data_IF_540624184421
#
_entry.id   IF_540624184421
#
_cell.length_a   1.000
_cell.length_b   1.000
_cell.length_c   1.000
_cell.angle_alpha   90.00
_cell.angle_beta   90.00
_cell.angle_gamma   90.00
#
_symmetry.space_group_name_H-M   'P 1'
#
loop_
_entity.id
_entity.type
_entity.pdbx_description
1 polymer ?
#
# COMPACT_ATOMS: atom_id res chain seq x y z
N UNK A 1 -8.78 55.41 60.36
CA UNK A 1 -8.45 55.35 58.92
C UNK A 1 -6.81 55.17 58.73
N UNK A 2 -5.88 55.30 59.93
CA UNK A 2 -4.32 55.02 59.33
C UNK A 2 -4.55 53.52 59.26
N UNK A 3 -5.21 53.49 60.21
CA UNK A 3 -5.28 51.00 60.31
C UNK A 3 -5.72 50.62 59.11
N UNK A 4 -6.30 51.44 58.20
CA UNK A 4 -7.15 50.79 56.84
C UNK A 4 -5.98 51.20 55.84
N UNK A 5 -5.66 51.92 56.22
CA UNK A 5 -4.52 52.62 54.88
C UNK A 5 -3.50 51.51 54.96
N UNK A 6 -2.59 51.48 56.24
CA UNK A 6 -1.57 49.83 56.42
C UNK A 6 -2.27 48.97 55.44
N UNK A 7 -3.12 48.74 55.69
CA UNK A 7 -3.72 47.53 55.08
C UNK A 7 -3.91 47.26 54.07
N UNK A 8 -4.13 48.42 53.13
CA UNK A 8 -4.48 48.20 51.64
C UNK A 8 -2.80 48.58 51.16
N UNK A 9 -1.79 49.17 51.73
CA UNK A 9 -1.00 49.12 51.44
C UNK A 9 -0.16 47.94 51.17
N UNK A 10 -0.08 47.58 52.40
CA UNK A 10 0.23 45.46 53.00
C UNK A 10 -0.26 44.64 51.82
N UNK A 11 -1.80 44.77 51.46
CA UNK A 11 -2.24 44.54 50.47
C UNK A 11 -1.78 44.37 49.08
N UNK A 12 -1.86 45.87 48.54
CA UNK A 12 -0.87 46.02 47.45
C UNK A 12 0.55 45.05 47.08
N UNK A 13 1.12 45.36 48.27
CA UNK A 13 2.68 44.92 48.15
C UNK A 13 2.48 43.44 47.94
N UNK A 14 1.51 42.58 48.82
CA UNK A 14 1.49 41.46 48.61
C UNK A 14 1.18 41.12 46.84
N UNK A 15 -0.05 41.42 46.12
CA UNK A 15 -0.29 41.79 44.90
C UNK A 15 0.87 42.38 44.28
N UNK A 16 1.97 42.79 44.41
CA UNK A 16 2.86 43.35 43.43
C UNK A 16 3.88 42.19 43.45
N UNK A 17 3.88 42.21 44.31
CA UNK A 17 5.10 40.45 44.98
C UNK A 17 4.51 39.65 44.01
N UNK A 18 3.33 39.19 44.18
CA UNK A 18 2.83 37.41 43.36
C UNK A 18 2.46 38.14 41.22
N UNK A 19 2.38 39.32 40.94
CA UNK A 19 2.92 39.50 40.02
C UNK A 19 3.98 39.21 39.67
N UNK A 20 5.04 40.06 40.16
CA UNK A 20 6.58 39.50 39.98
C UNK A 20 7.14 38.64 39.85
N UNK A 21 6.20 37.84 40.39
CA UNK A 21 6.61 35.82 40.90
C UNK A 21 6.09 35.34 38.84
N UNK A 22 4.36 36.03 39.16
CA UNK A 22 3.72 35.22 37.85
C UNK A 22 4.37 35.58 36.34
N UNK A 23 4.48 37.20 36.92
CA UNK A 23 5.72 37.70 35.15
C UNK A 23 6.55 36.86 35.03
N UNK A 24 7.67 37.14 35.67
CA UNK A 24 9.01 35.78 35.92
C UNK A 24 8.88 34.37 35.23
N UNK A 25 8.05 33.92 35.99
CA UNK A 25 7.20 32.89 35.68
C UNK A 25 6.53 32.54 34.16
N UNK A 26 6.30 33.09 33.75
CA UNK A 26 5.81 33.33 32.60
C UNK A 26 7.00 33.64 31.59
N UNK A 27 7.64 34.44 31.89
CA UNK A 27 9.09 34.54 31.07
C UNK A 27 9.84 33.19 30.96
N UNK A 28 10.15 32.65 31.84
CA UNK A 28 10.77 31.55 32.38
C UNK A 28 9.96 30.66 31.07
N UNK A 29 9.11 29.91 31.52
CA UNK A 29 8.75 29.25 30.73
C UNK A 29 8.16 29.40 29.05
N UNK A 30 7.84 30.61 28.73
CA UNK A 30 8.51 31.31 27.20
C UNK A 30 9.53 30.99 26.67
N UNK A 31 11.32 31.28 27.31
CA UNK A 31 12.39 31.18 27.09
C UNK A 31 12.11 29.41 27.19
N UNK A 32 11.94 29.00 27.96
CA UNK A 32 12.07 27.36 27.91
C UNK A 32 11.08 26.74 26.87
N UNK A 33 9.85 27.13 26.57
CA UNK A 33 9.54 26.48 25.76
C UNK A 33 9.62 27.15 24.33
N UNK A 34 10.33 27.85 23.49
CA UNK A 34 11.03 28.34 22.79
C UNK A 34 12.34 27.63 22.71
N UNK A 35 13.22 27.16 23.50
CA UNK A 35 14.01 26.54 23.36
C UNK A 35 14.20 25.12 22.89
N UNK A 36 13.02 24.98 23.68
CA UNK A 36 12.43 22.89 23.45
C UNK A 36 12.02 22.86 22.42
N UNK A 37 11.36 24.07 21.53
CA UNK A 37 10.66 23.87 20.51
C UNK A 37 11.79 23.80 18.77
N UNK A 38 12.90 24.87 19.38
CA UNK A 38 13.85 25.19 18.22
C UNK A 38 14.37 23.89 18.43
N UNK A 39 15.33 23.59 19.38
CA UNK A 39 15.86 22.04 19.66
C UNK A 39 15.15 20.92 18.50
N UNK A 40 14.21 20.67 18.74
CA UNK A 40 13.41 19.57 18.35
C UNK A 40 12.92 19.70 17.17
N UNK A 41 12.94 20.86 16.61
CA UNK A 41 12.50 21.13 15.32
C UNK A 41 13.74 20.81 14.24
N UNK A 42 15.14 21.36 15.33
CA UNK A 42 16.66 21.38 14.13
C UNK A 42 16.85 19.78 14.09
N UNK A 43 16.12 18.90 15.30
CA UNK A 43 16.32 17.34 15.27
C UNK A 43 15.21 16.63 14.72
N UNK A 44 14.01 17.04 13.83
CA UNK A 44 13.13 16.91 13.38
C UNK A 44 13.74 17.11 11.52
N UNK A 45 13.95 18.38 11.22
CA UNK A 45 14.05 18.92 9.70
C UNK A 45 14.91 17.75 9.08
N UNK A 46 15.98 17.27 9.69
CA UNK A 46 16.66 16.35 8.44
C UNK A 46 16.25 14.95 8.37
N UNK A 47 15.71 14.09 9.66
CA UNK A 47 14.47 12.94 9.30
C UNK A 47 13.91 12.90 8.71
N UNK A 48 12.87 14.10 8.41
CA UNK A 48 11.65 14.77 7.59
C UNK A 48 11.90 15.08 6.26
N UNK A 49 13.51 15.44 5.57
CA UNK A 49 13.73 15.88 4.34
C UNK A 49 14.18 14.38 3.87
N UNK A 50 14.85 13.14 4.75
CA UNK A 50 14.98 12.28 3.81
C UNK A 50 13.84 11.35 4.07
N UNK A 51 13.30 11.17 5.11
CA UNK A 51 11.78 10.72 4.70
C UNK A 51 10.89 11.00 3.52
N UNK A 52 10.52 12.71 3.54
CA UNK A 52 10.24 13.05 1.96
C UNK A 52 11.22 12.81 0.77
N UNK A 53 11.73 13.00 0.60
CA UNK A 53 12.84 12.42 -0.82
C UNK A 53 12.73 10.64 -0.74
N UNK A 54 12.53 9.93 0.24
CA UNK A 54 12.07 8.71 -0.02
C UNK A 54 10.85 8.49 -0.77
N UNK A 55 9.78 9.42 -0.60
CA UNK A 55 8.57 9.39 -1.36
C UNK A 55 8.54 9.96 -2.58
N UNK A 56 9.74 10.00 -3.00
CA UNK A 56 10.62 9.66 -4.78
C UNK A 56 10.22 11.42 -5.27
N UNK A 57 9.25 12.58 -4.36
CA UNK A 57 9.60 13.65 -5.13
C UNK A 57 10.41 14.34 -5.42
N UNK A 58 11.06 14.08 -7.05
CA UNK A 58 12.42 14.82 -7.61
C UNK A 58 12.41 16.36 -7.59
N UNK A 59 13.27 17.18 -7.44
CA UNK A 59 13.48 18.97 -7.52
C UNK A 59 12.73 19.37 -6.64
N UNK A 60 11.95 18.80 -5.67
CA UNK A 60 11.30 19.27 -4.24
C UNK A 60 12.13 19.23 -3.04
N UNK A 61 12.46 20.29 -2.40
CA UNK A 61 13.00 20.00 -0.89
C UNK A 61 11.87 20.82 0.03
N UNK A 62 11.89 19.79 1.01
CA UNK A 62 10.73 20.56 1.80
C UNK A 62 11.53 21.36 3.18
N UNK A 63 11.00 22.31 3.66
CA UNK A 63 11.61 23.12 5.08
C UNK A 63 10.53 23.44 5.69
N UNK A 64 10.76 23.37 7.28
CA UNK A 64 10.24 23.39 8.54
C UNK A 64 10.56 24.85 9.35
N UNK A 65 9.98 25.42 9.77
CA UNK A 65 10.29 26.79 10.54
C UNK A 65 9.14 26.94 11.40
N UNK A 66 9.58 27.57 12.21
CA UNK A 66 8.56 27.95 13.46
C UNK A 66 8.59 29.70 13.81
N UNK A 67 7.89 30.42 13.48
CA UNK A 67 8.01 32.05 13.45
C UNK A 67 8.29 32.48 14.59
N UNK A 68 8.75 33.79 14.98
CA UNK A 68 9.99 33.66 16.46
C UNK A 68 9.14 34.30 17.55
N UNK A 69 8.20 34.77 16.74
CA UNK A 69 6.86 35.26 17.93
C UNK A 69 5.15 34.63 17.88
N UNK A 70 5.55 33.42 17.28
CA UNK A 70 4.64 32.37 17.25
C UNK A 70 4.53 31.15 17.27
N UNK A 71 3.27 30.57 17.91
CA UNK A 71 3.16 28.72 18.12
C UNK A 71 3.25 28.01 16.42
N UNK A 72 3.10 28.92 15.47
CA UNK A 72 2.98 28.37 14.16
C UNK A 72 4.20 27.95 13.62
N UNK A 73 4.02 26.79 13.39
CA UNK A 73 4.57 26.38 12.50
C UNK A 73 4.56 26.30 10.76
N UNK A 74 5.49 27.30 10.35
CA UNK A 74 5.40 27.12 8.83
C UNK A 74 5.86 25.89 7.85
N UNK A 75 5.48 25.55 7.00
CA UNK A 75 5.62 25.03 6.21
C UNK A 75 6.27 25.47 5.13
N UNK A 76 6.96 25.03 4.53
CA UNK A 76 7.77 25.95 3.00
C UNK A 76 8.80 24.69 1.72
N UNK A 77 8.71 25.85 0.71
CA UNK A 77 9.77 24.73 -0.08
C UNK A 77 10.64 25.49 -0.12
N UNK A 78 12.33 24.53 0.46
CA UNK A 78 13.12 25.10 0.23
C UNK A 78 13.81 25.02 -1.18
N UNK A 79 13.53 24.30 -2.14
CA UNK A 79 13.39 24.76 -3.41
C UNK A 79 12.39 23.74 -4.25
N UNK A 80 11.97 23.97 -5.12
CA UNK A 80 10.53 24.00 -6.38
C UNK A 80 11.60 23.83 -7.14
N UNK A 81 12.15 23.08 -7.71
CA UNK A 81 12.55 23.11 -9.28
C UNK A 81 13.24 24.31 -9.49
N UNK A 82 14.19 24.79 -8.76
CA UNK A 82 15.14 25.62 -8.54
C UNK A 82 14.45 26.83 -8.09
N UNK A 83 13.35 26.94 -7.64
CA UNK A 83 12.98 28.35 -7.21
C UNK A 83 12.43 28.07 -5.51
N UNK A 84 13.05 29.16 -5.17
CA UNK A 84 13.48 29.01 -3.44
C UNK A 84 12.37 29.41 -2.37
N UNK A 85 12.25 29.15 -1.09
CA UNK A 85 11.16 29.85 -0.33
C UNK A 85 9.74 30.02 -0.91
N UNK A 86 9.39 28.88 -1.06
CA UNK A 86 7.46 29.12 -1.82
C UNK A 86 6.60 28.26 -1.10
N UNK A 87 5.69 29.10 -0.99
CA UNK A 87 4.79 28.44 -0.52
C UNK A 87 3.70 26.72 -1.06
N UNK A 88 4.07 25.82 -0.28
CA UNK A 88 3.65 24.58 -0.73
C UNK A 88 1.94 24.54 -0.92
N UNK A 89 1.34 25.23 0.35
CA UNK A 89 -0.17 25.07 -0.25
C UNK A 89 -0.75 26.01 -1.70
N UNK A 90 0.00 26.74 -2.31
CA UNK A 90 -0.41 27.30 -3.23
C UNK A 90 0.31 26.47 -4.50
N UNK A 91 1.54 25.57 -4.72
CA UNK A 91 1.78 25.23 -5.06
C UNK A 91 1.77 23.45 -5.41
N UNK A 92 1.51 22.53 -4.15
CA UNK A 92 1.29 21.35 -4.18
C UNK A 92 0.47 20.96 -4.29
N UNK A 93 -0.26 19.90 -4.88
CA UNK A 93 -1.53 19.05 -4.75
C UNK A 93 -2.04 18.77 -3.59
N UNK A 94 -2.97 18.34 -3.31
CA UNK A 94 -3.55 17.65 -1.98
C UNK A 94 -2.56 16.29 -1.43
N UNK A 95 -2.18 15.25 -2.42
CA UNK A 95 -1.84 14.39 -2.26
C UNK A 95 -0.59 14.47 -1.70
N UNK A 96 0.37 15.75 -2.20
CA UNK A 96 1.90 16.35 -1.66
C UNK A 96 1.60 17.19 -1.00
N UNK A 97 0.66 17.33 -0.15
CA UNK A 97 0.55 18.07 1.35
C UNK A 97 0.15 17.03 1.72
N UNK A 98 -0.54 16.30 1.69
CA UNK A 98 -0.75 15.10 2.84
C UNK A 98 0.69 13.95 3.25
N UNK A 99 1.74 14.06 1.95
CA UNK A 99 2.43 13.28 2.06
C UNK A 99 3.68 14.65 2.57
N UNK A 100 4.12 15.75 2.77
CA UNK A 100 4.25 16.31 3.43
C UNK A 100 4.06 16.48 5.11
N UNK A 101 2.92 16.38 5.10
CA UNK A 101 2.32 16.38 6.82
C UNK A 101 2.76 14.71 7.11
N UNK A 102 2.23 13.86 6.30
CA UNK A 102 2.98 12.58 6.71
C UNK A 102 4.10 12.05 7.28
N UNK A 103 4.96 12.79 6.49
CA UNK A 103 7.07 12.85 6.43
C UNK A 103 7.42 13.29 7.84
N UNK A 104 6.85 14.65 8.00
CA UNK A 104 6.93 15.47 9.26
C UNK A 104 6.62 14.69 10.43
N UNK A 105 5.50 14.24 10.46
CA UNK A 105 4.66 13.35 11.25
C UNK A 105 5.57 12.20 11.87
N UNK A 106 5.32 11.50 10.64
CA UNK A 106 6.90 10.30 11.04
C UNK A 106 8.53 10.67 11.50
N UNK A 107 8.77 11.42 11.13
CA UNK A 107 10.01 11.97 11.53
C UNK A 107 9.94 12.79 13.26
N UNK A 108 8.88 13.16 13.45
CA UNK A 108 9.06 13.55 15.20
C UNK A 108 8.62 12.36 15.79
N UNK A 109 7.96 11.15 15.48
CA UNK A 109 7.50 10.01 16.31
C UNK A 109 8.77 8.96 15.90
N UNK A 110 9.56 9.33 15.46
CA UNK A 110 10.59 8.43 15.46
C UNK A 110 11.78 8.91 16.67
N UNK A 111 11.93 10.26 16.47
CA UNK A 111 12.71 10.85 17.83
C UNK A 111 12.32 10.84 19.04
N UNK A 112 10.96 11.28 18.79
CA UNK A 112 10.20 11.42 20.17
C UNK A 112 8.85 10.72 20.43
N UNK A 113 8.84 9.49 20.07
CA UNK A 113 7.96 8.09 20.74
C UNK A 113 8.46 7.92 21.84
N UNK A 114 7.34 7.27 22.79
CA UNK A 114 7.38 7.21 24.05
C UNK A 114 8.02 5.69 24.54
N UNK A 115 7.65 5.38 25.28
CA UNK A 115 8.28 4.15 25.67
C UNK A 115 7.70 3.08 24.80
N UNK A 116 6.39 2.86 24.69
CA UNK A 116 5.52 2.12 23.29
C UNK A 116 6.33 2.49 22.16
N UNK A 117 6.85 0.96 21.55
CA UNK A 117 7.76 1.19 20.50
C UNK A 117 6.84 0.60 19.00
N UNK A 118 5.42 1.12 19.28
CA UNK A 118 4.30 0.96 17.85
C UNK A 118 3.37 2.09 17.64
N UNK A 119 3.00 2.28 16.55
CA UNK A 119 2.24 3.30 15.74
C UNK A 119 1.35 2.72 15.16
N UNK A 120 -0.01 3.45 15.42
CA UNK A 120 -1.09 3.14 14.58
C UNK A 120 -1.42 4.21 14.05
N UNK A 121 -1.80 3.43 12.82
CA UNK A 121 -2.08 4.67 11.21
C UNK A 121 -3.13 4.33 11.01
N UNK A 122 -4.38 4.85 11.55
CA UNK A 122 -6.16 5.03 11.01
C UNK A 122 -6.52 5.48 9.48
N UNK A 123 -6.98 5.04 8.74
CA UNK A 123 -7.23 5.66 7.06
C UNK A 123 -6.22 6.61 6.79
N UNK A 124 -4.93 6.70 7.10
CA UNK A 124 -4.21 8.19 6.52
C UNK A 124 -3.81 7.58 4.74
N UNK A 125 -4.32 7.02 4.67
CA UNK A 125 -4.30 6.22 3.00
C UNK A 125 -5.15 6.73 2.16
N UNK A 126 -6.27 7.14 2.75
CA UNK A 126 -7.34 7.59 1.70
C UNK A 126 -7.64 8.98 1.11
N UNK A 127 -6.66 9.71 1.61
CA UNK A 127 -5.92 10.93 1.33
C UNK A 127 -5.00 11.29 0.13
N UNK A 128 -4.42 10.07 -0.06
CA UNK A 128 -3.54 9.90 -1.38
C UNK A 128 -3.61 9.29 -2.55
N UNK A 129 -3.07 9.60 -3.71
CA UNK A 129 -3.57 9.50 -4.93
C UNK A 129 -2.50 8.02 -4.76
N UNK A 130 -3.06 6.72 -5.53
CA UNK A 130 -2.78 5.28 -5.52
C UNK A 130 -1.13 5.28 -5.66
N UNK A 131 -0.46 6.57 -6.48
CA UNK A 131 0.87 6.10 -6.50
C UNK A 131 1.76 6.58 -4.80
N UNK A 132 1.00 8.02 -4.75
CA UNK A 132 1.81 7.39 -3.35
C UNK A 132 1.17 7.17 -2.00
N UNK A 133 1.02 6.57 -2.10
CA UNK A 133 0.06 5.31 -1.36
C UNK A 133 1.43 4.47 -1.33
N UNK A 134 1.73 3.39 -2.11
CA UNK A 134 2.71 2.89 -2.57
C UNK A 134 4.03 3.68 -1.88
N UNK A 135 4.29 4.73 -1.97
CA UNK A 135 5.59 5.41 -1.37
C UNK A 135 5.60 5.20 -0.46
N UNK A 136 4.58 6.04 0.65
CA UNK A 136 3.82 5.71 2.24
C UNK A 136 4.55 4.03 2.42
N UNK A 137 3.95 3.29 2.09
CA UNK A 137 4.06 2.14 2.43
C UNK A 137 5.67 1.53 2.37
N UNK A 138 6.13 1.87 1.27
CA UNK A 138 7.77 1.69 0.95
C UNK A 138 8.74 2.05 2.23
N UNK A 139 8.20 3.62 2.44
CA UNK A 139 9.13 4.45 3.38
C UNK A 139 8.87 3.30 4.63
N UNK A 140 7.56 3.22 4.59
CA UNK A 140 7.77 2.12 6.11
C UNK A 140 8.23 1.15 6.60
N UNK A 141 8.19 0.61 5.18
CA UNK A 141 8.75 -0.83 5.22
C UNK A 141 10.13 -0.82 5.52
N UNK A 142 10.93 0.28 4.56
CA UNK A 142 12.15 0.20 4.22
C UNK A 142 12.99 0.69 5.71
N UNK A 143 12.50 1.79 5.88
CA UNK A 143 13.53 2.85 6.74
C UNK A 143 12.94 3.71 7.88
N UNK A 144 11.75 3.39 8.06
CA UNK A 144 10.59 3.67 9.21
C UNK A 144 10.40 2.24 9.83
N UNK A 145 9.81 1.46 9.84
CA UNK A 145 9.66 0.38 10.18
C UNK A 145 10.23 -1.33 10.95
N UNK A 146 10.27 -1.57 11.72
CA UNK A 146 10.87 -3.20 12.12
C UNK A 146 9.95 -4.01 10.75
N UNK A 147 11.03 -4.68 10.26
CA UNK A 147 12.36 -5.19 10.79
C UNK A 147 13.12 -4.29 9.56
N UNK A 148 13.36 -3.42 8.66
CA UNK A 148 13.17 -2.14 7.94
C UNK A 148 14.89 -2.00 8.66
N UNK A 149 14.45 -1.14 10.09
CA UNK A 149 14.98 -0.29 10.85
C UNK A 149 14.97 -1.26 11.96
N UNK A 150 15.64 -1.52 13.19
CA UNK A 150 16.23 -2.40 13.90
C UNK A 150 15.37 -1.54 15.01
N UNK A 151 15.98 -0.37 15.60
CA UNK A 151 15.30 0.28 16.05
C UNK A 151 14.03 1.43 16.16
N UNK A 152 13.41 0.68 14.58
CA UNK A 152 12.50 1.80 14.19
C UNK A 152 10.86 1.33 14.72
N UNK A 153 9.52 1.67 14.85
CA UNK A 153 8.51 1.32 15.53
C UNK A 153 7.69 0.38 15.02
N UNK A 154 6.92 -0.92 15.67
CA UNK A 154 6.31 -1.61 15.29
C UNK A 154 4.81 -0.71 14.75
N UNK A 155 4.88 -0.84 12.94
CA UNK A 155 3.80 -0.04 12.58
C UNK A 155 2.59 -0.80 12.37
N UNK A 156 1.17 -0.68 12.77
CA UNK A 156 -0.03 -0.71 12.32
C UNK A 156 -0.86 -0.04 11.49
N UNK A 157 -1.19 -0.84 10.37
CA UNK A 157 -1.86 0.05 9.12
C UNK A 157 -3.62 -0.38 9.02
N UNK A 158 -4.48 0.73 10.06
CA UNK A 158 -5.96 0.60 9.17
C UNK A 158 -5.95 1.20 8.12
N UNK A 159 -7.11 0.44 7.15
CA UNK A 159 -7.55 1.12 5.80
C UNK A 159 -8.74 0.58 5.28
N UNK A 160 -9.62 0.94 4.20
CA UNK A 160 -10.05 0.64 3.76
C UNK A 160 -9.93 0.58 2.34
N UNK A 161 -9.14 0.99 1.88
CA UNK A 161 -8.01 0.76 0.47
C UNK A 161 -7.93 -0.53 0.10
N UNK A 162 -8.30 -1.22 -1.17
CA UNK A 162 -8.27 -2.24 -1.97
C UNK A 162 -7.05 -2.05 -2.59
N UNK A 163 -6.36 -1.03 -3.35
CA UNK A 163 -4.85 -1.23 -3.79
C UNK A 163 -3.86 -1.48 -2.54
N UNK A 164 -4.13 -0.89 -1.28
CA UNK A 164 -3.02 -1.36 -0.57
C UNK A 164 -3.07 -2.85 0.24
N UNK A 165 -4.70 -3.20 -0.23
CA UNK A 165 -4.76 -4.84 -0.13
C UNK A 165 -4.31 -5.41 -0.69
N UNK A 166 -3.76 -5.48 -2.36
CA UNK A 166 -2.64 -6.26 -3.08
C UNK A 166 -1.72 -5.92 -2.96
N UNK A 167 -1.21 -4.77 -2.37
CA UNK A 167 0.32 -4.73 -2.45
C UNK A 167 0.25 -5.49 -0.60
N UNK A 168 -0.26 -5.71 0.32
CA UNK A 168 0.12 -6.44 1.59
C UNK A 168 -0.17 -7.36 1.25
N UNK A 169 -1.18 -8.17 0.26
CA UNK A 169 -1.18 -9.94 -0.05
C UNK A 169 0.29 -10.22 -1.00
N UNK A 170 1.07 -9.10 -1.64
CA UNK A 170 1.83 -9.35 -2.40
C UNK A 170 3.04 -9.68 -1.68
N UNK A 171 3.29 -9.34 -0.20
CA UNK A 171 4.55 -8.70 0.77
C UNK A 171 3.83 -10.14 1.52
N UNK A 172 2.86 -10.28 1.61
CA UNK A 172 2.03 -11.31 3.08
C UNK A 172 2.86 -12.91 3.35
N UNK A 173 3.82 -13.49 1.78
CA UNK A 173 4.23 -14.41 1.97
C UNK A 173 6.29 -14.10 2.55
N UNK A 174 6.01 -13.00 2.51
CA UNK A 174 7.55 -12.54 3.31
C UNK A 174 7.90 -13.09 4.57
N UNK A 175 6.83 -13.15 5.68
CA UNK A 175 6.69 -13.48 6.73
C UNK A 175 6.98 -11.84 7.51
N UNK A 176 7.24 -10.94 6.72
CA UNK A 176 7.63 -9.77 7.67
C UNK A 176 6.53 -8.60 7.62
N UNK A 177 5.17 -8.83 6.66
CA UNK A 177 4.04 -8.05 6.98
C UNK A 177 3.12 -9.14 7.01
N UNK A 178 2.17 -8.52 8.27
CA UNK A 178 0.87 -9.02 8.12
C UNK A 178 0.01 -8.39 7.53
N UNK A 179 -1.21 -9.33 7.23
CA UNK A 179 -2.36 -8.33 6.85
C UNK A 179 -3.12 -9.52 6.87
N UNK A 180 -4.58 -8.77 7.40
CA UNK A 180 -5.83 -9.10 7.95
C UNK A 180 -6.86 -8.65 7.80
N UNK A 181 -7.76 -8.78 6.48
CA UNK A 181 -9.01 -8.04 6.55
C UNK A 181 -9.75 -8.44 7.41
N UNK A 182 -10.63 -7.88 7.94
CA UNK A 182 -11.69 -7.62 8.45
C UNK A 182 -13.01 -7.06 7.75
N UNK A 183 -13.90 -8.35 8.06
CA UNK A 183 -15.63 -7.99 7.38
C UNK A 183 -16.42 -8.18 8.21
N UNK A 184 -17.53 -7.44 7.65
CA UNK A 184 -18.96 -8.04 8.67
C UNK A 184 -20.08 -7.02 8.67
N UNK A 185 -20.81 -7.04 9.64
CA UNK A 185 -21.35 -6.13 10.08
C UNK A 185 -21.30 -5.90 11.32
N UNK A 186 -20.98 -4.09 11.57
CA UNK A 186 -20.73 -3.64 13.06
C UNK A 186 -21.19 -4.08 13.79
N UNK A 187 -22.98 -4.16 13.33
CA UNK A 187 -23.66 -4.63 14.74
C UNK A 187 -23.43 -5.66 14.98
N UNK A 188 -23.28 -6.73 14.35
CA UNK A 188 -23.23 -7.89 14.58
C UNK A 188 -22.04 -8.93 14.92
N UNK A 189 -21.39 -8.56 14.27
CA UNK A 189 -19.66 -8.93 14.01
C UNK A 189 -18.62 -8.71 12.99
N UNK A 190 -17.54 -8.56 13.28
CA UNK A 190 -16.25 -7.88 12.38
C UNK A 190 -15.51 -9.34 12.82
N UNK A 191 -15.05 -9.94 11.38
CA UNK A 191 -14.44 -11.06 11.82
C UNK A 191 -13.01 -11.18 10.94
N UNK A 192 -12.20 -11.60 11.68
CA UNK A 192 -10.70 -11.23 10.48
C UNK A 192 -11.30 -12.47 9.78
N UNK A 193 -11.02 -12.54 8.80
CA UNK A 193 -10.86 -13.29 7.17
C UNK A 193 -9.47 -13.99 6.73
N UNK A 194 -9.37 -15.03 6.91
CA UNK A 194 -7.96 -16.03 6.39
C UNK A 194 -8.32 -16.21 5.18
N UNK A 195 -7.07 -15.28 4.14
CA UNK A 195 -7.34 -16.19 2.62
C UNK A 195 -7.54 -15.32 1.74
N UNK A 196 -7.66 -13.81 1.65
CA UNK A 196 -8.27 -13.09 0.88
C UNK A 196 -7.97 -13.23 -0.55
N UNK A 197 -7.09 -13.71 -0.73
CA UNK A 197 -6.60 -14.23 -2.51
C UNK A 197 -7.87 -15.57 -3.58
N UNK A 198 -8.41 -15.96 -2.30
CA UNK A 198 -9.14 -16.83 -2.91
C UNK A 198 -10.77 -16.89 -2.87
N UNK A 199 -10.81 -15.45 -2.44
CA UNK A 199 -12.53 -15.03 -2.57
C UNK A 199 -13.19 -14.81 -3.73
N UNK A 200 -12.43 -14.43 -4.85
CA UNK A 200 -13.20 -14.56 -5.67
C UNK A 200 -13.22 -15.38 -6.43
N UNK A 201 -12.32 -16.76 -6.26
CA UNK A 201 -12.40 -18.15 -6.49
C UNK A 201 -13.63 -18.58 -5.50
N UNK A 202 -13.62 -18.60 -4.60
CA UNK A 202 -14.59 -19.55 -3.67
C UNK A 202 -16.23 -18.92 -3.67
N UNK A 203 -16.39 -17.86 -3.39
CA UNK A 203 -17.42 -17.10 -4.20
C UNK A 203 -17.83 -17.31 -5.48
N UNK A 204 -17.46 -16.98 -6.44
CA UNK A 204 -17.62 -17.65 -8.23
C UNK A 204 -17.93 -19.13 -7.92
N UNK A 205 -17.21 -19.96 -7.11
CA UNK A 205 -17.25 -21.43 -7.03
C UNK A 205 -19.13 -21.70 -6.19
N UNK A 206 -18.81 -20.86 -5.38
CA UNK A 206 -20.31 -20.85 -4.05
C UNK A 206 -21.75 -20.47 -5.32
N UNK A 207 -21.44 -19.33 -5.97
CA UNK A 207 -22.45 -19.15 -6.60
C UNK A 207 -22.95 -20.31 -7.70
N UNK A 208 -21.58 -20.87 -8.76
CA UNK A 208 -22.14 -21.45 -9.31
C UNK A 208 -22.62 -23.00 -8.93
N UNK A 209 -22.33 -23.40 -8.09
CA UNK A 209 -22.82 -24.76 -7.03
C UNK A 209 -24.42 -24.20 -6.79
N UNK A 210 -24.58 -23.07 -6.53
CA UNK A 210 -25.88 -22.42 -6.78
C UNK A 210 -26.77 -22.49 -7.60
N UNK A 211 -25.76 -22.86 -8.74
CA UNK A 211 -27.09 -22.53 -10.12
C UNK A 211 -27.36 -20.96 -10.36
N UNK A 212 -26.43 -20.08 -10.30
CA UNK A 212 -26.43 -19.11 -10.03
C UNK A 212 -25.18 -18.53 -11.21
N UNK A 213 -25.43 -18.87 -12.31
CA UNK A 213 -24.55 -19.07 -13.91
C UNK A 213 -24.36 -17.79 -14.47
N UNK A 214 -25.63 -17.18 -14.39
CA UNK A 214 -25.27 -15.74 -15.08
C UNK A 214 -24.73 -14.67 -14.26
N UNK A 215 -24.86 -14.83 -13.13
CA UNK A 215 -23.89 -13.99 -12.19
C UNK A 215 -22.62 -14.32 -11.54
N UNK A 216 -22.20 -15.00 -11.65
CA UNK A 216 -21.06 -15.96 -11.71
C UNK A 216 -19.99 -15.53 -12.91
N UNK A 217 -20.56 -15.52 -14.01
CA UNK A 217 -19.64 -14.81 -15.05
C UNK A 217 -18.61 -14.30 -14.99
N UNK A 218 -18.64 -12.71 -14.09
CA UNK A 218 -18.05 -11.86 -14.21
C UNK A 218 -16.69 -12.13 -13.34
N UNK A 219 -17.15 -13.31 -12.37
CA UNK A 219 -16.06 -13.51 -11.48
C UNK A 219 -15.18 -14.48 -11.79
N UNK A 220 -15.91 -15.55 -12.70
CA UNK A 220 -14.93 -16.40 -13.65
C UNK A 220 -13.91 -15.33 -14.53
N UNK A 221 -14.04 -14.29 -14.89
CA UNK A 221 -13.27 -13.47 -15.76
C UNK A 221 -12.07 -12.77 -14.84
N UNK A 222 -12.93 -12.28 -13.44
CA UNK A 222 -12.05 -11.87 -12.85
C UNK A 222 -10.92 -12.72 -11.81
N UNK A 223 -11.60 -13.95 -11.83
CA UNK A 223 -10.75 -14.97 -11.63
C UNK A 223 -9.25 -15.28 -12.57
N UNK A 224 -9.78 -15.90 -13.63
CA UNK A 224 -8.94 -15.90 -15.05
C UNK A 224 -7.60 -14.42 -15.37
N UNK A 225 -8.40 -13.31 -14.93
CA UNK A 225 -7.49 -12.15 -15.45
C UNK A 225 -6.22 -12.25 -14.28
N UNK A 226 -6.96 -11.95 -12.89
CA UNK A 226 -5.60 -12.32 -11.61
C UNK A 226 -4.62 -13.28 -11.70
N UNK A 227 -5.04 -14.82 -12.40
CA UNK A 227 -4.13 -15.53 -12.11
C UNK A 227 -3.37 -15.41 -13.26
N UNK A 228 -3.99 -15.50 -14.40
CA UNK A 228 -2.97 -14.96 -15.41
C UNK A 228 -1.94 -13.14 -14.86
N UNK A 229 -2.38 -12.49 -15.07
CA UNK A 229 -1.79 -11.30 -13.98
C UNK A 229 -0.58 -12.24 -13.21
N UNK A 230 -0.78 -12.67 -12.09
CA UNK A 230 -0.05 -13.18 -11.19
C UNK A 230 0.95 -14.16 -11.91
N UNK A 231 0.45 -14.85 -12.83
CA UNK A 231 1.46 -15.78 -13.29
C UNK A 231 2.96 -14.93 -14.68
N UNK A 232 2.20 -13.65 -14.67
CA UNK A 232 2.70 -13.05 -15.83
C UNK A 232 4.15 -12.17 -14.72
N UNK A 233 3.65 -11.83 -13.52
CA UNK A 233 4.44 -10.98 -12.65
C UNK A 233 5.62 -11.81 -12.35
N UNK A 234 5.13 -13.32 -11.89
CA UNK A 234 6.19 -14.32 -11.02
C UNK A 234 7.30 -14.59 -12.38
N UNK A 235 6.50 -15.01 -13.13
CA UNK A 235 7.81 -15.41 -14.87
C UNK A 235 8.60 -14.07 -15.17
N UNK A 236 8.15 -12.80 -15.01
CA UNK A 236 8.48 -11.44 -15.91
C UNK A 236 8.61 -12.03 -16.90
N UNK A 237 6.94 -12.08 -17.28
CA UNK A 237 7.10 -12.34 -18.95
C UNK A 237 6.93 -10.99 -19.29
N UNK A 238 7.70 -10.32 -20.82
CA UNK A 238 7.27 -9.23 -21.18
C UNK A 238 5.88 -8.76 -21.72
N UNK A 239 5.34 -8.27 -21.23
CA UNK A 239 3.75 -7.61 -21.91
C UNK A 239 4.10 -6.44 -22.56
N UNK A 240 3.29 -5.51 -23.69
CA UNK A 240 3.41 -5.03 -24.33
C UNK A 240 3.02 -3.73 -23.73
N UNK A 241 3.18 -2.49 -23.56
CA UNK A 241 2.77 -1.33 -23.05
C UNK A 241 1.41 -0.96 -22.80
N UNK A 242 0.96 -1.08 -24.06
CA UNK A 242 -0.39 -0.41 -23.78
C UNK A 242 -1.58 -1.99 -22.94
N UNK A 243 -1.18 -2.82 -22.92
CA UNK A 243 -1.93 -3.96 -21.81
C UNK A 243 -1.75 -3.69 -20.58
N UNK A 244 -0.25 -2.68 -20.49
CA UNK A 244 0.22 -2.82 -18.86
C UNK A 244 -0.47 -1.73 -18.36
N UNK A 245 -0.94 -0.77 -19.24
CA UNK A 245 -1.49 0.28 -18.86
C UNK A 245 -3.00 0.60 -19.31
N UNK A 246 -3.61 -0.94 -19.49
CA UNK A 246 -5.26 -0.28 -20.17
C UNK A 246 -5.61 -0.57 -19.37
N UNK A 247 -7.04 0.58 -18.64
CA UNK A 247 -7.92 -0.16 -17.31
C UNK A 247 -8.73 -0.74 -17.99
N UNK A 248 -9.16 -0.79 -18.83
CA UNK A 248 -10.37 -1.68 -19.51
C UNK A 248 -10.55 -3.35 -19.28
N UNK A 249 -12.11 -3.70 -18.77
CA UNK A 249 -11.97 -4.86 -18.52
C UNK A 249 -11.61 -6.25 -19.42
N UNK A 250 -11.35 -6.02 -20.32
CA UNK A 250 -10.92 -7.28 -21.43
C UNK A 250 -9.04 -7.89 -21.05
N UNK A 251 -8.63 -8.07 -20.31
CA UNK A 251 -7.50 -8.00 -20.33
C UNK A 251 -7.02 -9.70 -20.70
N UNK A 252 -8.30 -10.60 -20.85
CA UNK A 252 -7.73 -12.32 -20.28
C UNK A 252 -7.14 -12.52 -21.94
N UNK A 253 -7.83 -11.99 -22.99
CA UNK A 253 -7.36 -12.70 -24.03
C UNK A 253 -5.97 -11.87 -24.44
N UNK A 254 -5.29 -10.47 -24.22
CA UNK A 254 -3.87 -10.13 -24.16
C UNK A 254 -2.69 -10.72 -22.99
N UNK A 255 -3.38 -11.47 -22.12
CA UNK A 255 -2.07 -11.92 -21.42
C UNK A 255 -2.00 -13.00 -21.66
N UNK A 256 -3.13 -14.73 -22.36
CA UNK A 256 -2.54 -15.42 -22.94
C UNK A 256 -2.03 -15.40 -24.00
N UNK A 257 -2.22 -14.44 -24.92
CA UNK A 257 -1.51 -14.20 -26.26
C UNK A 257 -0.06 -13.83 -25.95
N UNK A 258 -0.42 -12.90 -24.50
CA UNK A 258 1.41 -12.80 -24.19
C UNK A 258 1.93 -13.61 -23.45
N UNK A 259 1.68 -15.01 -22.76
CA UNK A 259 2.14 -16.10 -22.02
C UNK A 259 2.50 -16.97 -23.01
N UNK A 260 1.21 -17.15 -24.17
CA UNK A 260 1.55 -18.25 -25.13
C UNK A 260 3.04 -17.77 -26.35
N UNK A 261 2.81 -16.46 -26.71
CA UNK A 261 4.63 -15.85 -27.20
C UNK A 261 5.00 -15.78 -26.82
N UNK A 262 5.32 -15.88 -25.34
CA UNK A 262 6.31 -15.87 -24.55
C UNK A 262 7.19 -17.65 -24.51
N UNK A 263 5.97 -18.54 -24.51
CA UNK A 263 6.11 -19.69 -24.57
C UNK A 263 6.87 -20.42 -25.73
N UNK A 264 6.17 -20.02 -26.70
CA UNK A 264 6.61 -20.57 -27.98
C UNK A 264 8.45 -19.84 -28.65
N UNK A 265 8.31 -18.59 -28.09
CA UNK A 265 9.62 -17.70 -28.57
C UNK A 265 10.75 -18.89 -27.69
N UNK A 266 10.33 -19.48 -25.65
CA UNK A 266 11.52 -19.96 -25.14
C UNK A 266 11.68 -21.44 -25.78
N UNK A 267 10.53 -21.83 -26.44
CA UNK A 267 10.46 -23.17 -27.14
C UNK A 267 11.57 -22.88 -28.28
N UNK A 268 11.12 -22.35 -29.25
CA UNK A 268 12.17 -22.11 -30.42
C UNK A 268 13.30 -21.69 -30.39
N UNK A 269 13.48 -21.15 -29.02
CA UNK A 269 15.20 -21.00 -28.75
C UNK A 269 15.44 -21.94 -28.01
N UNK A 270 15.41 -23.00 -27.71
CA UNK A 270 15.84 -24.74 -26.73
C UNK A 270 16.09 -24.37 -25.35
N UNK A 271 15.16 -22.97 -24.85
CA UNK A 271 15.66 -22.54 -23.43
C UNK A 271 14.40 -23.20 -22.79
N UNK A 272 13.11 -23.65 -23.01
CA UNK A 272 12.17 -23.73 -22.47
C UNK A 272 12.12 -24.66 -21.02
N UNK A 273 11.96 -24.42 -20.09
CA UNK A 273 12.61 -25.54 -19.10
C UNK A 273 11.11 -25.86 -18.74
N UNK A 274 9.90 -25.65 -19.36
CA UNK A 274 8.61 -26.41 -19.26
C UNK A 274 9.12 -27.77 -19.62
N UNK A 275 8.46 -29.23 -19.11
CA UNK A 275 8.49 -30.54 -19.68
C UNK A 275 7.30 -30.62 -20.57
N UNK A 276 7.39 -31.47 -21.43
CA UNK A 276 6.65 -32.07 -22.67
C UNK A 276 4.75 -32.33 -22.00
N UNK A 277 4.77 -33.02 -20.84
CA UNK A 277 3.48 -33.07 -20.42
C UNK A 277 2.78 -31.61 -19.76
N UNK A 278 3.78 -30.78 -19.44
CA UNK A 278 2.97 -29.05 -18.93
C UNK A 278 3.01 -28.14 -20.19
N UNK A 279 3.63 -28.53 -21.55
CA UNK A 279 3.58 -28.04 -22.86
C UNK A 279 1.73 -28.06 -23.10
N UNK A 280 1.81 -29.76 -22.98
CA UNK A 280 0.67 -30.13 -23.63
C UNK A 280 -0.63 -29.85 -22.88
N UNK A 281 -0.62 -29.91 -21.23
CA UNK A 281 -1.61 -28.98 -20.23
C UNK A 281 -2.16 -27.88 -20.53
N UNK A 282 -1.08 -26.93 -21.23
CA UNK A 282 -1.20 -25.15 -21.42
C UNK A 282 -1.94 -25.46 -22.27
N UNK A 283 -1.95 -26.40 -23.92
CA UNK A 283 -2.65 -26.22 -24.43
C UNK A 283 -4.28 -26.98 -24.45
N UNK A 284 -3.88 -28.16 -23.32
CA UNK A 284 -5.52 -28.31 -23.28
C UNK A 284 -5.99 -27.32 -22.64
N UNK A 285 -5.69 -26.87 -21.52
CA UNK A 285 -6.38 -25.65 -20.60
C UNK A 285 -6.90 -24.70 -21.27
N UNK A 286 -5.77 -23.85 -22.01
CA UNK A 286 -6.17 -22.90 -23.06
C UNK A 286 -6.98 -22.94 -23.77
N UNK A 287 -7.33 -24.55 -24.55
CA UNK A 287 -8.44 -24.77 -25.23
C UNK A 287 -9.73 -24.58 -24.78
N UNK A 288 -9.82 -25.15 -23.66
CA UNK A 288 -10.62 -25.22 -22.33
C UNK A 288 -11.34 -23.65 -21.81
N UNK A 289 -10.42 -22.75 -22.11
CA UNK A 289 -10.71 -21.30 -21.42
C UNK A 289 -11.15 -20.83 -22.43
N UNK A 290 -10.48 -20.78 -23.68
CA UNK A 290 -10.67 -19.70 -24.69
C UNK A 290 -12.49 -20.69 -25.39
N UNK A 291 -12.50 -21.70 -25.84
CA UNK A 291 -13.72 -22.21 -26.04
C UNK A 291 -15.12 -21.87 -25.11
N UNK A 292 -14.34 -22.43 -24.12
CA UNK A 292 -16.20 -22.57 -23.19
C UNK A 292 -15.88 -20.97 -22.58
N UNK A 293 -15.06 -19.87 -22.99
CA UNK A 293 -15.37 -19.05 -21.73
C UNK A 293 -15.13 -17.71 -22.94
N UNK A 294 -13.60 -17.19 -23.18
CA UNK A 294 -13.42 -16.03 -23.82
C UNK A 294 -14.20 -15.60 -25.07
N UNK A 295 -13.69 -17.16 -26.07
CA UNK A 295 -14.89 -16.87 -27.32
C UNK A 295 -16.81 -16.54 -27.08
N UNK A 296 -17.22 -16.65 -26.53
CA UNK A 296 -18.71 -16.58 -26.37
C UNK A 296 -18.84 -15.34 -25.36
N UNK A 297 -17.70 -14.89 -24.78
CA UNK A 297 -17.70 -13.80 -23.81
C UNK A 297 -17.33 -12.27 -24.70
N UNK A 298 -16.37 -12.53 -26.34
CA UNK A 298 -16.24 -11.81 -26.40
C UNK A 298 -17.18 -11.71 -28.71
N UNK A 299 -17.82 -12.67 -28.81
CA UNK A 299 -18.58 -12.70 -29.96
C UNK A 299 -20.09 -11.79 -29.42
N UNK A 300 -20.44 -11.33 -28.05
CA UNK A 300 -21.88 -10.85 -27.86
C UNK A 300 -22.93 -12.12 -27.81
N UNK A 301 -22.65 -13.05 -28.36
CA UNK A 301 -23.58 -14.58 -28.51
C UNK A 301 -24.13 -14.80 -27.07
N UNK A 302 -25.85 -14.52 -27.47
CA UNK A 302 -26.82 -14.75 -26.35
C UNK A 302 -26.84 -16.64 -25.65
N UNK A 303 -25.49 -16.92 -25.79
CA UNK A 303 -25.36 -18.51 -25.32
C UNK A 303 -25.43 -18.30 -23.58
N UNK A 304 -26.10 -18.65 -23.22
CA UNK A 304 -26.27 -18.88 -21.90
C UNK A 304 -24.82 -19.94 -21.14
N UNK A 305 -24.49 -19.40 -20.08
CA UNK A 305 -23.05 -20.51 -19.59
C UNK A 305 -23.88 -20.99 -18.55
N UNK A 306 -23.36 -22.32 -19.01
CA UNK A 306 -24.36 -23.83 -17.97
C UNK A 306 -23.09 -22.96 -16.23
N UNK A 307 -23.65 -23.98 -15.12
CA UNK A 307 -23.06 -23.74 -14.08
C UNK A 307 -21.57 -24.90 -14.13
N UNK A 308 -22.14 -26.45 -14.38
CA UNK A 308 -20.92 -27.04 -14.98
C UNK A 308 -19.72 -26.73 -15.83
N UNK A 309 -20.05 -26.02 -17.07
CA UNK A 309 -19.00 -25.35 -18.10
C UNK A 309 -18.13 -24.50 -17.48
N UNK A 310 -18.93 -23.23 -16.34
CA UNK A 310 -17.76 -22.52 -16.14
C UNK A 310 -17.13 -23.31 -14.75
N UNK A 311 -17.78 -24.04 -14.09
CA UNK A 311 -16.91 -24.99 -12.89
C UNK A 311 -15.54 -25.62 -13.76
N UNK A 312 -16.05 -26.15 -14.82
CA UNK A 312 -15.18 -26.30 -15.86
C UNK A 312 -13.60 -25.50 -16.09
N UNK A 313 -14.09 -24.02 -16.46
CA UNK A 313 -13.35 -23.11 -16.64
C UNK A 313 -12.43 -22.88 -15.57
N UNK A 314 -13.03 -22.70 -14.54
CA UNK A 314 -12.37 -22.23 -13.38
C UNK A 314 -11.11 -23.27 -12.46
N UNK A 315 -11.77 -24.58 -12.57
CA UNK A 315 -10.70 -25.91 -12.92
C UNK A 315 -9.50 -25.63 -14.14
N UNK A 316 -10.02 -25.15 -15.27
CA UNK A 316 -8.67 -25.15 -16.22
C UNK A 316 -7.78 -24.16 -15.98
N UNK A 317 -8.66 -23.00 -15.28
CA UNK A 317 -7.76 -21.73 -14.58
C UNK A 317 -6.41 -22.25 -13.74
N UNK A 318 -7.04 -23.26 -13.04
CA UNK A 318 -6.09 -23.62 -12.12
C UNK A 318 -5.16 -24.78 -12.40
N UNK A 319 -5.44 -25.42 -13.45
CA UNK A 319 -4.97 -26.34 -14.04
C UNK A 319 -3.49 -25.43 -15.12
N UNK A 320 -3.71 -24.57 -15.36
CA UNK A 320 -3.14 -24.39 -16.49
C UNK A 320 -2.03 -23.61 -15.89
N UNK A 321 -2.60 -22.58 -14.47
CA UNK A 321 -1.38 -22.00 -13.46
C UNK A 321 -0.36 -23.12 -13.21
N UNK A 322 -0.57 -24.33 -13.05
CA UNK A 322 -0.07 -25.39 -12.29
C UNK A 322 1.40 -26.19 -13.42
N UNK A 323 0.38 -25.80 -14.42
CA UNK A 323 1.47 -25.88 -15.83
C UNK A 323 3.12 -25.74 -15.34
N UNK A 324 3.22 -24.08 -14.55
CA UNK A 324 4.66 -23.25 -14.74
C UNK A 324 4.95 -23.58 -13.08
N UNK A 325 4.58 -24.89 -12.34
CA UNK A 325 5.14 -24.95 -11.18
C UNK A 325 6.02 -26.13 -11.31
N UNK A 326 6.76 -26.51 -10.49
CA UNK A 326 7.56 -27.53 -10.54
C UNK A 326 7.59 -28.34 -8.84
N UNK A 327 8.16 -29.25 -9.09
CA UNK A 327 8.34 -30.21 -7.31
C UNK A 327 10.16 -29.70 -7.53
N UNK A 328 10.43 -28.98 -6.63
CA UNK A 328 11.97 -28.43 -6.07
C UNK A 328 12.85 -29.79 -5.86
N UNK A 329 11.66 -30.43 -4.74
CA UNK A 329 12.32 -32.72 -4.37
C UNK A 329 11.64 -33.04 -4.44
N UNK A 330 11.42 -34.28 -4.95
CA UNK A 330 10.51 -35.13 -4.83
C UNK A 330 9.48 -35.29 -3.35
N UNK A 331 8.07 -34.88 -3.94
CA UNK A 331 7.06 -35.20 -2.59
C UNK A 331 7.19 -33.53 -1.63
N UNK A 332 7.93 -32.26 -1.94
CA UNK A 332 7.62 -31.02 -1.66
C UNK A 332 6.36 -30.86 -2.37
N UNK A 333 6.32 -29.23 -1.89
CA UNK A 333 4.93 -28.88 -2.66
C UNK A 333 5.09 -27.43 -3.85
N UNK A 334 4.70 -27.46 -4.86
CA UNK A 334 4.74 -27.41 -5.94
C UNK A 334 5.52 -25.70 -5.85
N UNK A 335 6.53 -25.22 -6.63
CA UNK A 335 7.08 -23.97 -6.74
C UNK A 335 6.99 -23.55 -7.74
N UNK A 336 6.03 -22.12 -8.53
CA UNK A 336 6.67 -21.51 -9.72
C UNK A 336 8.30 -21.93 -9.80
N UNK A 337 8.43 -21.84 -11.33
CA UNK A 337 9.66 -21.47 -11.77
C UNK A 337 10.04 -20.04 -12.08
N UNK A 338 11.17 -18.98 -11.23
CA UNK A 338 11.25 -18.34 -11.29
C UNK A 338 11.27 -17.28 -12.99
N UNK A 339 11.87 -17.87 -13.73
CA UNK A 339 11.57 -17.92 -15.38
C UNK A 339 11.11 -18.71 -16.46
N UNK A 340 10.45 -18.33 -17.59
CA UNK A 340 11.09 -19.63 -18.69
C UNK A 340 11.46 -20.37 -19.06
N UNK A 341 13.17 -20.10 -18.41
CA UNK A 341 14.15 -20.70 -18.66
C UNK A 341 14.87 -20.70 -17.47
N UNK A 342 14.49 -20.61 -16.50
CA UNK A 342 15.28 -20.77 -15.23
C UNK A 342 14.00 -21.35 -14.02
N UNK A 343 15.12 -22.57 -13.32
CA UNK A 343 13.97 -23.21 -12.01
C UNK A 343 13.99 -22.37 -10.86
N UNK A 344 15.15 -21.67 -10.56
CA UNK A 344 15.21 -21.15 -9.40
C UNK A 344 15.86 -20.01 -9.15
#
# INVERSE_FOLDING_TARGET
MRASFDAEKKHADNVARVKTFLDKASSDFAAAETAISKARLSAVEPVFKANFGEMSFLGVTPAVSKRASSEDLQIRLADFYGLTDLSPQALLSESYRNAFAIALYLAAASLYGGTPKFLVLDDVTSSFDAGHQLFLVELLRKSFARPGNPNGLQVIILSHDTMLEKLFNKHSTSGIWWHQRLEGMPQFAVLPQTGAVNKVRDHTISMLQAGQADFAKEGVRQYLEYRLSELISKLRIPVPVDVAFNDNRQLASEFLNAIDAAVKLHKAANSLVLDPIQQTGLNTNMATIVGNFLSHWGTGQTLSFTAPALLGVMNAIDQYCDCFKFEPTPGAAKAFYKTLQDRL
#
